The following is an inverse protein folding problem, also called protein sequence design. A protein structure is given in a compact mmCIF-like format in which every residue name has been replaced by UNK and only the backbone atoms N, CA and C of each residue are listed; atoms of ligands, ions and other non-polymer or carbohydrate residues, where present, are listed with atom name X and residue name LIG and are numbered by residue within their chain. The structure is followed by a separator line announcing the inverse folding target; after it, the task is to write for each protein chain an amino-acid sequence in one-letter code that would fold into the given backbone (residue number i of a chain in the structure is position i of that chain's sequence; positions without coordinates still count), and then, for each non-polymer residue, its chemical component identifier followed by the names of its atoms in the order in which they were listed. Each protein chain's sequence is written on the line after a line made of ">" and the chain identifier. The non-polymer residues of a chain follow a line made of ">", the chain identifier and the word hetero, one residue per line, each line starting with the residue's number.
data_IF_206284208816
#
_entry.id   IF_206284208816
#
_cell.length_a   1.000
_cell.length_b   1.000
_cell.length_c   1.000
_cell.angle_alpha   90.00
_cell.angle_beta   90.00
_cell.angle_gamma   90.00
#
_symmetry.space_group_name_H-M   'P 1'
#
loop_
_entity.id
_entity.type
_entity.pdbx_description
1 polymer ?
#
# COMPACT_ATOMS: atom_id res chain seq x y z
N UNK A 1 13.14 -14.82 21.29
CA UNK A 1 11.72 -13.35 21.37
C UNK A 1 11.87 -12.91 22.46
N UNK A 2 11.90 -11.24 21.85
CA UNK A 2 12.02 -10.97 23.35
C UNK A 2 10.63 -9.67 22.91
N UNK A 3 10.01 -10.56 24.38
CA UNK A 3 8.27 -10.36 24.53
C UNK A 3 8.18 -8.64 24.77
N UNK A 4 7.26 -7.68 24.54
CA UNK A 4 7.08 -5.88 24.91
C UNK A 4 6.05 -6.13 26.12
N UNK A 5 6.02 -5.83 27.10
CA UNK A 5 4.76 -4.92 27.19
C UNK A 5 5.60 -3.28 27.13
N UNK A 6 4.16 -2.65 27.14
CA UNK A 6 4.17 -0.89 26.96
C UNK A 6 5.58 -0.38 26.90
N UNK A 7 6.50 -0.61 25.96
CA UNK A 7 7.92 0.30 25.48
C UNK A 7 7.66 1.49 24.76
N UNK A 8 8.33 2.60 25.41
CA UNK A 8 8.60 3.80 24.54
C UNK A 8 10.47 4.08 24.66
N UNK A 9 10.80 3.50 23.16
CA UNK A 9 12.39 4.02 23.32
C UNK A 9 12.91 5.59 23.30
N UNK A 10 13.80 5.26 24.24
CA UNK A 10 14.05 6.50 24.89
C UNK A 10 15.43 6.91 24.05
N UNK A 11 16.23 5.16 23.42
CA UNK A 11 17.25 5.70 22.53
C UNK A 11 16.84 5.00 21.19
N UNK A 12 18.19 5.25 20.48
CA UNK A 12 17.80 4.21 19.22
C UNK A 12 18.56 2.92 19.21
N UNK A 13 17.84 2.53 19.11
CA UNK A 13 17.88 0.96 19.08
C UNK A 13 17.62 0.24 17.05
N UNK A 14 18.73 -0.70 17.25
CA UNK A 14 19.01 -1.25 16.34
C UNK A 14 19.06 -3.21 16.71
N UNK A 15 17.78 -3.89 15.93
CA UNK A 15 16.98 -5.15 16.32
C UNK A 15 18.50 -6.14 15.60
N UNK A 16 18.96 -7.05 16.25
CA UNK A 16 20.11 -8.06 15.99
C UNK A 16 19.64 -8.88 14.95
N UNK A 17 20.64 -9.56 13.66
CA UNK A 17 19.87 -10.25 13.38
C UNK A 17 19.46 -11.74 13.69
N UNK A 18 18.02 -11.82 13.08
CA UNK A 18 17.59 -13.06 13.53
C UNK A 18 16.77 -12.82 14.62
N UNK A 19 16.59 -12.03 15.17
CA UNK A 19 15.75 -11.44 15.81
C UNK A 19 14.42 -10.64 15.63
N UNK A 20 13.02 -11.46 16.18
CA UNK A 20 12.09 -10.30 16.37
C UNK A 20 11.47 -9.76 17.07
N UNK A 21 11.45 -8.90 17.39
CA UNK A 21 10.40 -7.90 18.73
C UNK A 21 9.15 -8.53 18.65
N UNK A 22 8.79 -8.82 19.43
CA UNK A 22 7.27 -8.90 19.67
C UNK A 22 6.49 -8.05 20.16
N UNK A 23 5.16 -7.03 19.91
CA UNK A 23 4.41 -6.42 20.70
C UNK A 23 3.10 -7.53 20.98
N UNK A 24 3.39 -7.29 22.62
CA UNK A 24 2.25 -8.69 22.95
C UNK A 24 0.79 -8.11 22.56
N UNK A 25 -0.31 -9.20 22.98
CA UNK A 25 -1.85 -8.59 22.66
C UNK A 25 -1.81 -7.41 23.82
N UNK A 26 -2.70 -5.99 23.07
CA UNK A 26 -3.14 -4.77 23.61
C UNK A 26 -2.07 -4.12 23.88
N UNK A 27 -0.59 -4.54 24.19
CA UNK A 27 0.67 -3.55 24.52
C UNK A 27 1.04 -2.44 23.16
N UNK A 28 1.99 -1.84 23.51
CA UNK A 28 2.03 -0.31 22.46
C UNK A 28 3.81 -0.53 22.43
N UNK A 29 3.94 -0.21 21.21
CA UNK A 29 5.86 0.16 21.41
C UNK A 29 5.07 1.30 20.87
N UNK A 30 6.56 2.27 21.32
CA UNK A 30 6.50 3.64 20.94
C UNK A 30 7.92 4.05 20.32
N UNK A 31 7.84 4.44 19.19
CA UNK A 31 8.86 5.21 18.77
C UNK A 31 9.01 6.60 18.58
N UNK A 32 9.86 7.47 19.53
CA UNK A 32 9.69 9.06 19.72
C UNK A 32 10.15 9.62 18.60
N UNK A 33 9.53 11.15 18.42
CA UNK A 33 10.55 11.59 17.70
C UNK A 33 12.21 11.98 17.90
N UNK A 34 12.84 11.91 16.49
CA UNK A 34 14.07 12.11 16.79
C UNK A 34 14.78 10.38 17.28
N UNK A 35 14.04 9.61 17.53
CA UNK A 35 14.65 8.50 18.02
C UNK A 35 14.60 7.35 16.81
N UNK A 36 15.36 6.45 16.30
CA UNK A 36 15.50 5.19 15.63
C UNK A 36 15.49 4.06 15.99
N UNK A 37 14.61 2.88 14.81
CA UNK A 37 13.87 1.78 15.39
C UNK A 37 14.68 0.79 13.99
N UNK A 38 15.79 0.62 14.24
CA UNK A 38 16.49 -0.06 12.66
C UNK A 38 16.26 -1.47 13.05
N UNK A 39 15.01 -2.16 12.19
CA UNK A 39 15.34 -3.18 11.97
C UNK A 39 15.52 -4.27 10.74
N UNK A 40 16.52 -3.31 10.27
CA UNK A 40 17.23 -4.28 8.68
C UNK A 40 17.83 -5.09 9.44
N UNK A 41 18.24 -5.59 10.32
CA UNK A 41 18.66 -6.78 11.40
C UNK A 41 18.07 -7.63 11.38
N UNK A 42 16.77 -7.41 12.21
CA UNK A 42 15.59 -8.30 12.77
C UNK A 42 14.70 -8.31 11.79
N UNK A 43 13.29 -8.26 12.82
CA UNK A 43 11.65 -8.37 12.44
C UNK A 43 11.38 -7.71 13.51
N UNK A 44 9.58 -6.44 12.97
CA UNK A 44 9.28 -6.60 13.79
C UNK A 44 7.34 -7.64 13.84
N UNK A 45 7.00 -7.96 15.01
CA UNK A 45 5.68 -8.69 14.95
C UNK A 45 4.50 -7.66 15.82
N UNK A 46 3.59 -7.80 15.22
CA UNK A 46 2.16 -6.85 16.30
C UNK A 46 1.34 -8.31 16.18
N UNK A 47 1.16 -8.45 17.53
CA UNK A 47 0.10 -9.36 17.88
C UNK A 47 -1.00 -8.59 18.13
N UNK A 48 -2.23 -9.39 19.13
CA UNK A 48 -3.44 -8.77 18.51
C UNK A 48 -3.46 -7.63 19.25
N UNK A 49 -4.90 -6.55 18.88
CA UNK A 49 -4.53 -4.93 19.04
C UNK A 49 -3.29 -4.88 19.93
N UNK A 50 -2.28 -5.09 19.12
CA UNK A 50 -0.51 -4.82 19.39
C UNK A 50 -0.49 -3.04 18.74
N UNK A 51 -0.24 -2.01 19.44
CA UNK A 51 0.06 -0.75 18.51
C UNK A 51 1.51 -0.68 18.30
N UNK A 52 1.47 -0.18 17.09
CA UNK A 52 2.87 0.45 17.58
C UNK A 52 2.64 1.90 16.38
N UNK A 53 3.17 2.88 17.88
CA UNK A 53 3.46 4.41 17.24
C UNK A 53 4.62 4.96 16.81
N UNK A 54 4.93 5.57 15.57
CA UNK A 54 5.91 5.54 15.16
C UNK A 54 5.62 7.35 15.18
N UNK A 55 7.08 7.82 15.65
CA UNK A 55 6.48 9.55 15.75
C UNK A 55 8.09 9.49 15.75
N UNK A 56 9.44 8.80 15.55
CA UNK A 56 10.00 8.88 14.86
C UNK A 56 10.64 8.03 14.01
N UNK A 57 11.62 7.42 13.46
CA UNK A 57 12.21 6.97 12.05
C UNK A 57 12.27 5.43 12.90
N UNK A 58 11.94 4.85 11.86
CA UNK A 58 11.47 3.03 11.47
C UNK A 58 12.58 3.19 10.04
N UNK A 59 13.36 2.01 10.38
CA UNK A 59 14.46 1.64 8.65
C UNK A 59 14.03 0.22 9.09
N UNK A 60 12.44 -0.61 7.76
CA UNK A 60 12.46 -1.74 7.66
C UNK A 60 13.29 -2.84 6.49
N UNK A 61 13.75 -3.57 6.83
CA UNK A 61 14.11 -4.58 5.16
C UNK A 61 12.92 -5.10 4.97
N UNK A 62 13.01 -5.44 3.47
CA UNK A 62 11.77 -6.46 3.15
C UNK A 62 12.81 -7.84 3.00
N UNK A 63 11.43 -8.71 2.89
CA UNK A 63 12.36 -10.08 2.66
C UNK A 63 11.14 -10.48 0.90
N UNK A 64 12.25 -11.60 0.07
CA UNK A 64 11.39 -12.18 -0.84
C UNK A 64 10.59 -13.04 -0.43
N UNK A 65 10.31 -13.66 0.60
CA UNK A 65 9.26 -14.54 1.19
C UNK A 65 8.24 -13.93 2.07
N UNK A 66 6.86 -15.04 0.92
CA UNK A 66 5.78 -14.03 2.25
C UNK A 66 5.67 -14.75 3.51
N UNK A 67 6.65 -14.88 4.44
CA UNK A 67 7.09 -15.61 5.45
C UNK A 67 8.13 -14.97 6.64
N UNK A 68 8.49 -13.82 5.73
CA UNK A 68 9.37 -12.87 6.22
C UNK A 68 9.25 -11.60 5.87
N UNK A 69 8.48 -10.92 6.84
CA UNK A 69 8.16 -9.54 6.68
C UNK A 69 9.16 -8.28 7.26
N UNK A 70 9.39 -7.34 7.06
CA UNK A 70 10.16 -6.02 8.45
C UNK A 70 9.30 -6.09 9.41
N UNK A 71 8.13 -5.78 9.26
CA UNK A 71 6.55 -5.59 10.09
C UNK A 71 5.92 -6.92 9.25
N UNK A 72 5.80 -8.11 10.79
CA UNK A 72 4.77 -8.93 10.69
C UNK A 72 3.28 -8.75 11.37
N UNK A 73 2.60 -9.08 10.75
CA UNK A 73 1.14 -8.80 11.41
C UNK A 73 1.47 -10.00 11.99
N UNK A 74 1.47 -10.91 13.13
CA UNK A 74 1.27 -12.07 13.79
C UNK A 74 -0.74 -12.70 13.98
N UNK A 75 -0.50 -13.84 13.44
CA UNK A 75 -2.14 -14.10 13.75
C UNK A 75 -2.57 -14.22 15.36
N UNK A 76 -3.99 -13.55 15.94
CA UNK A 76 -4.44 -14.67 16.68
C UNK A 76 -6.06 -14.87 15.31
N UNK A 77 -6.61 -15.73 15.16
CA UNK A 77 -7.63 -16.28 14.44
C UNK A 77 -8.64 -15.33 15.09
N UNK A 78 -8.34 -13.91 15.36
CA UNK A 78 -9.74 -13.47 15.94
C UNK A 78 -10.08 -11.99 14.96
N UNK A 79 -10.66 -11.63 15.52
CA UNK A 79 -11.07 -10.00 14.60
C UNK A 79 -10.89 -8.83 15.09
N UNK A 80 -9.53 -8.52 15.93
CA UNK A 80 -8.91 -7.95 16.83
C UNK A 80 -7.25 -7.47 15.74
N UNK A 81 -7.70 -5.91 15.09
CA UNK A 81 -6.43 -5.28 14.34
C UNK A 81 -4.86 -5.02 15.07
N UNK A 82 -3.98 -5.38 14.90
CA UNK A 82 -3.34 -4.06 15.26
C UNK A 82 -3.15 -2.99 14.46
N UNK A 83 -2.52 -1.98 15.64
CA UNK A 83 -2.23 -0.83 14.72
C UNK A 83 -1.05 -0.34 14.49
N UNK A 84 -0.94 0.23 13.58
CA UNK A 84 0.36 1.28 13.24
C UNK A 84 -0.17 2.84 13.23
N UNK A 85 0.24 3.37 13.68
CA UNK A 85 0.34 5.04 14.13
C UNK A 85 1.32 5.95 14.45
N UNK A 86 1.04 7.40 14.81
CA UNK A 86 2.03 8.66 15.21
C UNK A 86 1.93 9.13 13.48
N UNK A 87 3.41 9.97 13.73
CA UNK A 87 3.54 10.84 12.27
C UNK A 87 4.76 10.72 12.17
N UNK A 88 5.84 9.88 12.72
CA UNK A 88 6.84 9.82 11.35
C UNK A 88 7.40 8.85 10.29
N UNK A 89 8.15 7.95 10.44
CA UNK A 89 8.27 7.44 8.91
C UNK A 89 8.72 5.53 9.36
N UNK A 90 8.20 5.21 8.23
CA UNK A 90 8.59 3.69 8.12
C UNK A 90 9.48 3.28 7.41
N UNK A 91 10.48 3.13 6.62
CA UNK A 91 11.15 3.86 5.49
C UNK A 91 11.79 2.06 4.86
N UNK A 92 11.53 1.55 3.70
CA UNK A 92 11.45 0.56 3.05
C UNK A 92 13.57 0.69 2.43
N UNK A 93 14.14 -0.60 3.12
CA UNK A 93 15.92 0.09 3.23
C UNK A 93 16.47 -1.56 1.92
N UNK A 94 15.27 -2.11 1.63
CA UNK A 94 15.93 -3.25 0.26
C UNK A 94 14.92 -3.42 -0.08
N UNK A 95 14.92 -4.50 -1.15
CA UNK A 95 13.64 -4.53 -2.27
C UNK A 95 12.44 -5.57 -1.71
N UNK A 96 11.82 -5.41 -1.86
CA UNK A 96 10.68 -6.45 -1.34
C UNK A 96 9.31 -5.31 -0.63
N UNK A 97 8.35 -6.45 -0.10
CA UNK A 97 7.17 -5.78 1.11
C UNK A 97 7.48 -5.39 2.00
N UNK A 98 6.91 -4.04 2.56
CA UNK A 98 7.63 -3.57 3.77
C UNK A 98 6.47 -3.69 4.50
N UNK A 99 5.13 -4.12 4.27
CA UNK A 99 4.10 -4.48 5.46
C UNK A 99 3.34 -5.33 4.87
N UNK A 100 2.99 -7.24 5.29
CA UNK A 100 1.84 -7.97 4.54
C UNK A 100 0.81 -8.12 6.09
N UNK A 101 -0.32 -8.01 5.30
CA UNK A 101 -1.88 -7.79 5.85
C UNK A 101 -2.24 -9.87 5.16
N UNK A 102 -2.00 -10.46 5.44
CA UNK A 102 -1.87 -12.12 5.24
C UNK A 102 -3.60 -12.27 5.52
N UNK A 103 -4.00 -13.80 5.67
CA UNK A 103 -5.25 -14.31 5.23
C UNK A 103 -5.40 -14.15 7.03
N UNK A 104 -6.78 -13.70 7.22
CA UNK A 104 -7.35 -13.72 8.40
C UNK A 104 -6.67 -12.69 9.65
N UNK A 105 -5.93 -11.71 8.82
CA UNK A 105 -5.23 -10.84 9.37
C UNK A 105 -5.90 -9.75 9.39
N UNK A 106 -5.74 -8.46 10.77
CA UNK A 106 -6.44 -7.18 10.33
C UNK A 106 -5.01 -6.28 10.97
N UNK A 107 -5.39 -4.97 9.92
CA UNK A 107 -4.12 -4.12 10.62
C UNK A 107 -4.98 -2.88 10.78
N UNK A 108 -4.99 -1.72 10.75
CA UNK A 108 -5.59 -0.66 11.00
C UNK A 108 -3.67 0.44 11.28
N UNK A 109 -4.28 1.15 9.97
CA UNK A 109 -3.52 2.44 9.69
C UNK A 109 -4.18 3.69 10.20
N UNK A 110 -3.55 4.37 11.08
CA UNK A 110 -4.31 5.79 11.50
C UNK A 110 -2.96 6.69 11.99
N UNK A 111 -3.20 8.12 11.90
CA UNK A 111 -2.20 9.09 12.11
C UNK A 111 -1.97 9.45 11.07
N UNK A 112 -0.73 10.07 10.58
CA UNK A 112 -0.30 10.90 9.57
C UNK A 112 1.44 10.22 9.39
N UNK A 113 1.63 8.75 9.86
CA UNK A 113 2.55 7.83 9.52
C UNK A 113 2.71 7.77 7.98
N UNK A 114 4.47 8.30 7.66
CA UNK A 114 4.49 8.30 6.24
C UNK A 114 5.25 6.22 6.21
N UNK A 115 4.85 5.14 5.29
CA UNK A 115 5.42 4.89 4.63
C UNK A 115 5.77 5.09 3.48
N UNK A 116 7.18 4.61 3.49
CA UNK A 116 8.02 5.07 2.57
C UNK A 116 8.47 3.93 1.85
N UNK A 117 8.74 3.51 0.88
CA UNK A 117 9.15 2.73 -0.10
C UNK A 117 10.24 2.62 -0.64
N UNK A 118 10.71 2.12 -1.83
CA UNK A 118 12.41 2.00 -2.17
C UNK A 118 12.57 3.07 -3.35
N UNK A 119 12.84 3.73 -3.64
CA UNK A 119 13.34 4.75 -4.69
C UNK A 119 14.51 5.25 -4.43
N UNK A 120 14.87 4.91 -5.38
CA UNK A 120 16.89 5.84 -5.77
C UNK A 120 16.48 6.89 -6.50
N UNK A 121 15.31 7.52 -6.90
CA UNK A 121 15.45 8.64 -7.70
C UNK A 121 15.87 10.15 -6.53
N UNK A 122 16.70 10.21 -6.06
CA UNK A 122 16.69 11.89 -5.42
C UNK A 122 16.35 12.58 -6.02
N UNK A 123 15.82 12.79 -7.42
CA UNK A 123 15.49 13.71 -7.88
C UNK A 123 13.85 13.65 -7.52
N UNK A 124 13.15 12.73 -7.23
CA UNK A 124 11.76 12.66 -6.96
C UNK A 124 11.55 12.50 -5.53
N UNK A 125 11.49 13.70 -4.80
CA UNK A 125 10.82 13.93 -3.37
C UNK A 125 9.37 15.07 -4.30
N UNK A 126 8.03 13.62 -4.20
CA UNK A 126 6.88 13.89 -4.67
C UNK A 126 6.75 15.08 -5.51
N UNK A 127 7.90 15.25 -6.50
CA UNK A 127 7.54 15.85 -7.84
C UNK A 127 7.45 15.41 -8.95
N UNK A 128 6.99 15.84 -10.33
CA UNK A 128 6.84 15.43 -11.32
C UNK A 128 7.61 15.01 -12.16
N UNK A 129 7.98 13.58 -13.03
CA UNK A 129 8.70 13.11 -14.75
C UNK A 129 7.66 13.10 -15.56
N UNK A 130 7.89 13.31 -16.95
CA UNK A 130 7.08 12.10 -17.70
C UNK A 130 7.50 10.84 -18.19
N UNK A 131 6.78 9.83 -18.51
CA UNK A 131 7.78 8.60 -18.54
C UNK A 131 8.64 8.81 -19.68
N UNK A 132 9.63 8.02 -19.09
CA UNK A 132 10.70 7.68 -19.92
C UNK A 132 10.65 6.89 -21.17
N UNK A 133 10.10 6.87 -22.37
CA UNK A 133 10.36 6.11 -23.30
C UNK A 133 11.54 5.79 -23.92
N UNK A 134 11.42 4.21 -22.74
CA UNK A 134 13.11 3.83 -23.25
C UNK A 134 14.34 3.75 -22.51
N UNK A 135 15.01 3.14 -22.30
CA UNK A 135 16.47 2.90 -21.75
C UNK A 135 16.40 2.48 -20.51
N UNK A 136 17.25 1.26 -19.99
CA UNK A 136 17.71 0.71 -18.56
C UNK A 136 18.85 1.38 -18.12
N UNK A 137 18.47 0.70 -17.10
CA UNK A 137 19.37 1.81 -15.93
C UNK A 137 18.76 2.35 -15.17
N UNK A 138 17.28 2.07 -14.33
CA UNK A 138 16.51 2.45 -13.32
C UNK A 138 17.13 2.23 -12.04
N UNK A 139 17.96 2.74 -11.57
CA UNK A 139 19.02 2.36 -10.25
C UNK A 139 17.62 2.03 -8.88
N UNK A 140 17.82 0.52 -8.43
CA UNK A 140 17.39 -0.05 -7.60
C UNK A 140 15.59 0.23 -7.13
N UNK A 141 15.15 -0.86 -8.44
CA UNK A 141 14.00 -0.81 -7.98
C UNK A 141 13.52 -1.75 -6.93
N UNK A 142 12.24 -1.98 -6.37
CA UNK A 142 11.31 -2.65 -5.61
C UNK A 142 10.60 -3.61 -7.12
N UNK A 143 10.48 -4.89 -6.70
CA UNK A 143 9.64 -5.64 -7.27
C UNK A 143 8.91 -6.57 -6.88
N UNK A 144 8.50 -5.17 -5.91
CA UNK A 144 7.13 -5.64 -4.91
C UNK A 144 6.01 -4.74 -4.83
N UNK A 145 4.98 -4.41 -4.30
CA UNK A 145 4.09 -3.12 -3.93
C UNK A 145 4.74 -2.97 -2.67
N UNK A 146 4.70 -2.29 -1.98
CA UNK A 146 4.81 -1.14 -0.77
C UNK A 146 4.06 -2.70 0.27
N UNK A 147 2.80 -2.48 0.04
CA UNK A 147 1.97 -2.81 0.66
C UNK A 147 1.26 -4.34 0.20
N UNK A 148 1.04 -5.69 0.27
CA UNK A 148 0.43 -6.81 0.47
C UNK A 148 -0.46 -6.56 1.33
N UNK A 149 -1.57 -6.94 0.57
CA UNK A 149 -3.41 -7.53 1.38
C UNK A 149 -3.74 -8.41 0.86
N UNK A 150 -3.88 -9.52 1.68
CA UNK A 150 -4.06 -10.87 1.57
C UNK A 150 -5.78 -10.86 2.49
N UNK A 151 -5.45 -10.01 3.54
CA UNK A 151 -5.61 -10.10 4.41
C UNK A 151 -7.24 -8.92 4.80
N UNK A 152 -7.36 -8.31 6.23
CA UNK A 152 -7.97 -6.60 5.86
C UNK A 152 -6.94 -5.77 6.37
N UNK A 153 -6.82 -4.67 5.21
CA UNK A 153 -6.21 -3.15 6.09
C UNK A 153 -7.36 -2.17 5.56
N UNK A 154 -7.52 -1.91 7.00
CA UNK A 154 -8.25 -0.84 7.11
C UNK A 154 -7.17 1.11 7.12
N UNK A 155 -7.23 1.67 6.30
CA UNK A 155 -6.44 3.08 6.49
C UNK A 155 -7.29 3.97 6.59
N UNK A 156 -7.37 4.82 7.63
CA UNK A 156 -7.84 6.01 8.35
C UNK A 156 -7.45 7.47 7.61
N UNK A 157 -5.68 7.17 8.04
CA UNK A 157 -5.12 8.13 8.20
C UNK A 157 -3.88 7.54 7.53
N UNK A 158 -2.40 8.28 7.38
CA UNK A 158 -0.69 8.35 7.18
C UNK A 158 -1.04 8.12 5.26
N UNK A 159 0.67 8.01 4.55
CA UNK A 159 0.29 8.37 3.60
C UNK A 159 1.52 6.90 2.87
N UNK A 160 0.86 6.06 1.80
CA UNK A 160 1.83 5.55 1.22
C UNK A 160 2.80 6.00 -0.05
N UNK A 161 3.97 5.71 -0.08
CA UNK A 161 4.50 6.34 -0.86
C UNK A 161 6.14 6.05 -1.42
N UNK A 162 6.81 6.47 -2.63
CA UNK A 162 7.62 6.45 -2.88
C UNK A 162 8.51 5.00 -3.32
N UNK A 163 7.42 4.00 -3.50
CA UNK A 163 7.96 2.70 -3.91
C UNK A 163 7.58 2.76 -5.71
N UNK A 164 8.38 2.02 -6.30
CA UNK A 164 8.55 1.85 -7.47
C UNK A 164 8.48 0.03 -7.82
N UNK A 165 7.45 -0.74 -8.11
CA UNK A 165 7.52 -1.82 -8.47
C UNK A 165 7.81 -1.62 -10.05
N UNK A 166 8.92 -2.53 -10.82
CA UNK A 166 9.43 -3.07 -12.24
C UNK A 166 9.51 -4.27 -11.87
N UNK A 167 8.37 -4.89 -11.25
CA UNK A 167 8.23 -6.04 -12.00
C UNK A 167 7.25 -6.15 -13.32
N UNK A 168 7.30 -7.24 -13.98
CA UNK A 168 6.71 -6.90 -15.33
C UNK A 168 5.72 -8.34 -15.23
N UNK A 169 6.33 -8.90 -14.67
CA UNK A 169 5.62 -10.83 -14.74
C UNK A 169 4.28 -11.06 -13.80
N UNK A 170 4.45 -10.61 -12.50
CA UNK A 170 3.54 -11.48 -11.42
C UNK A 170 2.88 -10.84 -10.37
N UNK A 171 3.52 -9.28 -10.23
CA UNK A 171 2.38 -8.66 -8.73
C UNK A 171 2.48 -6.85 -9.45
N UNK A 172 1.44 -6.66 -10.29
CA UNK A 172 1.26 -5.34 -9.93
C UNK A 172 0.38 -4.77 -8.96
N UNK A 173 1.24 -3.51 -8.85
CA UNK A 173 1.28 -2.58 -7.66
C UNK A 173 2.16 -1.52 -7.35
N UNK A 174 2.27 -0.41 -7.27
CA UNK A 174 3.12 0.16 -7.23
C UNK A 174 3.00 0.56 -5.36
N UNK A 175 2.32 1.16 -4.73
CA UNK A 175 2.11 1.24 -3.29
C UNK A 175 1.17 0.17 -2.94
N UNK A 176 -0.19 -0.23 -3.21
CA UNK A 176 -0.60 -1.89 -2.70
C UNK A 176 -1.24 -2.68 -3.81
N UNK A 177 -1.06 -3.80 -3.39
CA UNK A 177 -1.06 -4.81 -4.01
C UNK A 177 -2.51 -5.48 -2.93
N UNK A 178 -3.77 -5.71 -4.03
CA UNK A 178 -4.66 -6.57 -3.14
C UNK A 178 -5.23 -7.87 -3.67
N UNK A 179 -4.55 -8.68 -3.51
CA UNK A 179 -4.75 -10.25 -3.92
C UNK A 179 -5.43 -11.25 -2.76
N UNK A 180 -6.96 -11.79 -3.58
CA UNK A 180 -7.11 -12.45 -2.66
C UNK A 180 -7.25 -14.10 -2.99
N UNK A 181 -5.99 -14.55 -4.26
CA UNK A 181 -5.37 -15.79 -4.24
C UNK A 181 -4.92 -16.15 -2.99
N UNK A 182 -3.69 -15.13 -2.90
CA UNK A 182 -3.32 -15.58 -1.31
C UNK A 182 -3.55 -15.79 0.09
N UNK A 183 -5.59 -15.40 -0.36
CA UNK A 183 -5.94 -15.79 1.31
C UNK A 183 -6.85 -16.67 1.39
N UNK A 184 -7.00 -18.08 0.25
CA UNK A 184 -7.56 -18.99 0.40
C UNK A 184 -8.80 -18.90 0.63
N UNK A 185 -9.63 -19.37 1.72
CA UNK A 185 -10.86 -18.89 1.92
C UNK A 185 -11.35 -17.82 2.29
N UNK A 186 -10.10 -16.93 2.74
CA UNK A 186 -10.21 -15.84 3.40
C UNK A 186 -11.00 -14.59 2.97
N UNK A 187 -10.74 -13.31 3.01
CA UNK A 187 -11.30 -12.07 2.05
C UNK A 187 -9.64 -11.61 1.96
N UNK A 188 -9.58 -10.69 0.83
CA UNK A 188 -8.76 -9.36 0.97
C UNK A 188 -9.60 -8.16 0.55
N UNK A 189 -8.94 -7.32 1.62
CA UNK A 189 -10.01 -5.99 1.80
C UNK A 189 -9.02 -5.01 2.28
N UNK A 190 -8.92 -3.62 0.99
CA UNK A 190 -8.48 -2.34 1.86
C UNK A 190 -9.63 -1.62 1.72
N UNK A 191 -10.02 -0.63 2.74
CA UNK A 191 -10.78 0.47 3.33
C UNK A 191 -9.81 1.71 3.49
N UNK A 192 -10.10 2.75 2.44
CA UNK A 192 -9.37 3.91 2.75
C UNK A 192 -10.54 4.91 3.30
N UNK A 193 -10.22 5.76 4.47
CA UNK A 193 -11.17 6.79 4.86
C UNK A 193 -9.64 7.89 5.37
N UNK A 194 -10.73 8.80 5.90
CA UNK A 194 -10.02 10.36 6.27
C UNK A 194 -9.11 10.70 5.02
N UNK A 195 -7.99 11.26 6.14
CA UNK A 195 -7.24 11.92 5.29
C UNK A 195 -6.03 11.33 4.69
N UNK A 196 -6.40 9.94 4.71
CA UNK A 196 -5.13 8.43 4.00
C UNK A 196 -4.63 8.85 2.66
N UNK A 197 -3.30 8.79 2.46
CA UNK A 197 -2.99 9.15 0.90
C UNK A 197 -1.99 8.37 0.63
N UNK A 198 -2.43 7.36 -0.96
CA UNK A 198 -1.32 7.04 -1.45
C UNK A 198 -1.00 8.06 -3.06
N UNK A 199 0.24 7.99 -2.51
CA UNK A 199 0.79 9.38 -3.71
C UNK A 199 2.12 8.91 -3.85
N UNK A 200 2.74 8.68 -5.30
CA UNK A 200 3.84 8.82 -5.94
C UNK A 200 4.63 7.71 -5.83
N UNK A 201 3.62 6.53 -5.87
CA UNK A 201 3.82 5.04 -6.28
C UNK A 201 4.18 5.09 -7.81
N UNK A 202 4.95 4.05 -8.34
CA UNK A 202 5.40 3.85 -9.74
C UNK A 202 5.46 2.47 -9.81
N UNK A 203 4.49 1.78 -10.76
CA UNK A 203 4.12 0.18 -11.24
C UNK A 203 4.63 0.16 -12.52
N UNK A 204 5.95 -0.66 -13.34
CA UNK A 204 6.08 -1.20 -14.71
C UNK A 204 5.03 -1.28 -15.34
N UNK A 205 3.81 -2.16 -14.99
CA UNK A 205 2.80 -2.41 -15.78
C UNK A 205 1.39 -1.69 -14.86
N UNK A 206 1.00 -2.36 -13.86
CA UNK A 206 -0.60 -2.18 -13.27
C UNK A 206 -0.47 -1.50 -11.94
N UNK A 207 -1.35 -0.15 -12.03
CA UNK A 207 -1.90 0.13 -10.42
C UNK A 207 -0.62 0.92 -10.02
N UNK A 208 -0.23 1.73 -10.34
CA UNK A 208 0.60 2.43 -9.50
C UNK A 208 0.38 2.73 -8.41
N UNK A 209 -0.82 3.06 -7.69
CA UNK A 209 -0.90 3.59 -6.41
C UNK A 209 -1.54 2.22 -5.81
N UNK A 210 -2.76 1.68 -6.52
CA UNK A 210 -3.72 0.51 -5.71
C UNK A 210 -3.67 -0.04 -6.90
N UNK A 211 -3.38 -1.60 -7.02
CA UNK A 211 -3.96 -2.48 -7.40
C UNK A 211 -4.81 -3.64 -7.06
N UNK A 212 -6.07 -3.76 -7.56
CA UNK A 212 -6.93 -4.50 -6.73
C UNK A 212 -7.07 -5.80 -7.84
N UNK A 213 -6.71 -6.80 -7.62
CA UNK A 213 -6.15 -8.27 -8.26
C UNK A 213 -7.54 -9.49 -7.58
N UNK A 214 -7.56 -10.87 -8.37
CA UNK A 214 -8.07 -12.10 -8.09
C UNK A 214 -8.70 -12.72 -7.35
N UNK A 215 -9.74 -11.53 -7.06
CA UNK A 215 -11.32 -11.24 -5.87
C UNK A 215 -10.99 -10.69 -4.80
N UNK A 216 -9.83 -9.56 -5.15
CA UNK A 216 -9.46 -8.63 -3.78
C UNK A 216 -10.40 -7.67 -3.74
N UNK A 217 -10.91 -6.56 -2.75
CA UNK A 217 -11.78 -5.32 -2.90
C UNK A 217 -11.74 -4.16 -1.90
N UNK A 218 -11.23 -2.99 -2.92
CA UNK A 218 -10.79 -1.77 -2.52
C UNK A 218 -12.32 -1.14 -2.31
N UNK A 219 -12.27 -0.90 -1.31
CA UNK A 219 -13.23 0.66 -0.58
C UNK A 219 -12.55 1.88 -0.11
N UNK A 220 -13.05 3.15 -1.06
CA UNK A 220 -12.53 3.73 -0.77
C UNK A 220 -13.71 4.91 0.06
N UNK A 221 -13.75 5.09 0.89
CA UNK A 221 -14.84 5.98 2.10
C UNK A 221 -14.13 7.63 2.32
N UNK A 222 -12.84 7.84 1.96
CA UNK A 222 -12.38 9.19 1.67
C UNK A 222 -10.84 9.26 1.27
N UNK A 223 -9.78 10.08 1.82
CA UNK A 223 -8.42 10.04 1.18
C UNK A 223 -8.44 9.97 0.04
N UNK A 224 -6.94 10.14 -0.69
CA UNK A 224 -6.43 10.90 -2.03
C UNK A 224 -5.83 9.52 -2.39
N UNK A 225 -6.02 9.28 -3.86
CA UNK A 225 -4.92 8.77 -4.57
C UNK A 225 -4.19 9.54 -5.72
N UNK A 226 -3.24 10.15 -5.83
CA UNK A 226 -2.67 11.07 -6.60
C UNK A 226 -1.29 10.72 -7.25
N UNK A 227 -0.45 10.99 -8.20
CA UNK A 227 1.06 11.69 -8.05
C UNK A 227 1.14 9.90 -8.36
N UNK A 228 0.51 9.18 -8.65
CA UNK A 228 0.97 7.60 -8.94
C UNK A 228 1.12 7.55 -10.47
N UNK A 229 1.84 6.39 -10.75
CA UNK A 229 2.23 6.14 -12.06
C UNK A 229 2.58 4.68 -12.85
N UNK A 230 1.62 4.52 -13.94
CA UNK A 230 1.81 2.73 -14.50
C UNK A 230 1.80 3.31 -16.23
N UNK A 231 2.08 1.83 -16.67
CA UNK A 231 1.78 1.58 -17.96
C UNK A 231 0.04 1.61 -18.27
N UNK A 232 -0.73 0.65 -17.54
CA UNK A 232 -2.12 0.49 -17.16
C UNK A 232 -3.11 1.09 -15.79
N UNK A 233 -3.32 1.65 -15.93
CA UNK A 233 -3.98 2.48 -14.33
C UNK A 233 -2.94 3.07 -13.67
N UNK A 234 -2.52 4.57 -13.17
CA UNK A 234 -1.57 4.73 -12.81
C UNK A 234 -2.40 5.03 -11.39
N UNK A 235 -3.07 5.45 -10.93
CA UNK A 235 -4.32 5.29 -9.45
C UNK A 235 -4.92 3.80 -9.37
N UNK A 236 -5.69 3.57 -9.58
CA UNK A 236 -6.38 2.22 -9.39
C UNK A 236 -6.41 1.33 -10.80
N UNK A 237 -5.93 0.57 -10.05
CA UNK A 237 -5.96 -1.24 -11.27
C UNK A 237 -7.39 -2.10 -10.61
N UNK A 238 -8.19 -2.55 -11.64
CA UNK A 238 -8.89 -3.16 -11.23
C UNK A 238 -9.08 -4.65 -12.35
N UNK A 239 -8.26 -5.53 -11.78
CA UNK A 239 -8.08 -6.90 -12.72
C UNK A 239 -8.25 -8.39 -11.74
N UNK A 240 -9.67 -8.63 -12.24
CA UNK A 240 -10.04 -10.19 -11.74
C UNK A 240 -9.09 -11.05 -11.76
N UNK A 241 -7.87 -11.30 -12.62
CA UNK A 241 -7.24 -12.59 -13.04
C UNK A 241 -8.03 -13.55 -13.29
N UNK A 242 -7.51 -15.00 -13.36
CA UNK A 242 -8.28 -16.46 -13.74
C UNK A 242 -8.70 -16.62 -12.71
N UNK A 243 -9.14 -16.34 -11.25
CA UNK A 243 -9.57 -16.77 -10.15
C UNK A 243 -11.09 -17.27 -10.12
N UNK A 244 -11.83 -16.44 -11.47
CA UNK A 244 -13.19 -16.25 -11.18
C UNK A 244 -13.78 -15.67 -10.07
N UNK A 245 -13.13 -15.30 -8.95
CA UNK A 245 -13.41 -13.95 -8.06
C UNK A 245 -13.88 -12.68 -8.88
N UNK A 246 -15.02 -11.99 -8.01
CA UNK A 246 -15.42 -10.95 -8.47
C UNK A 246 -14.18 -9.85 -7.58
N UNK A 247 -13.32 -9.44 -8.84
CA UNK A 247 -12.70 -8.16 -7.80
C UNK A 247 -13.12 -6.73 -7.97
N UNK A 248 -13.12 -6.46 -6.75
CA UNK A 248 -14.33 -4.95 -6.76
C UNK A 248 -13.27 -3.73 -6.40
N UNK A 249 -13.72 -2.41 -6.80
CA UNK A 249 -13.44 -1.24 -6.52
C UNK A 249 -15.05 -0.39 -6.18
N UNK A 250 -15.03 0.16 -5.01
CA UNK A 250 -16.05 0.94 -4.58
C UNK A 250 -15.85 2.46 -3.99
N UNK A 251 -16.11 2.98 -4.86
CA UNK A 251 -15.95 4.32 -4.53
C UNK A 251 -16.78 5.12 -3.61
N UNK A 252 -16.97 5.38 -2.35
CA UNK A 252 -18.17 5.84 -1.80
C UNK A 252 -17.55 7.29 -1.71
N UNK A 253 -16.69 8.17 -1.58
CA UNK A 253 -15.77 9.39 -1.13
C UNK A 253 -14.51 9.49 -1.51
N UNK A 254 -14.07 10.38 -1.17
CA UNK A 254 -12.37 10.77 -1.26
C UNK A 254 -12.12 11.14 -3.01
N UNK A 255 -10.84 11.27 -3.41
CA UNK A 255 -10.50 11.42 -4.55
C UNK A 255 -9.66 10.50 -5.35
N UNK A 256 -9.83 10.75 -6.25
CA UNK A 256 -8.85 9.40 -7.06
C UNK A 256 -8.31 10.72 -8.29
N UNK A 257 -7.07 11.29 -8.68
CA UNK A 257 -6.77 12.54 -9.50
C UNK A 257 -6.86 11.81 -10.91
N UNK A 258 -7.08 12.27 -12.02
CA UNK A 258 -6.87 12.17 -13.75
C UNK A 258 -5.60 12.75 -13.92
N UNK A 259 -5.30 12.57 -15.32
CA UNK A 259 -3.65 12.98 -16.11
C UNK A 259 -3.82 14.39 -16.08
N UNK A 260 -5.45 15.26 -15.79
CA UNK A 260 -5.44 16.64 -16.04
C UNK A 260 -4.97 17.35 -15.04
N UNK A 261 -5.01 16.91 -14.18
CA UNK A 261 -4.62 17.52 -12.67
C UNK A 261 -2.74 17.96 -12.85
N UNK A 262 -2.67 19.33 -12.23
CA UNK A 262 -1.10 19.64 -12.05
C UNK A 262 -0.67 18.69 -11.33
N UNK A 263 1.10 18.22 -11.78
CA UNK A 263 1.62 18.26 -10.83
C UNK A 263 1.88 18.71 -9.16
N UNK A 264 2.32 17.91 -8.34
CA UNK A 264 2.54 16.21 -7.95
C UNK A 264 1.15 15.66 -8.17
N UNK A 265 0.29 16.19 -8.09
CA UNK A 265 -0.99 15.46 -8.03
C UNK A 265 -1.66 14.41 -9.26
N UNK A 266 -1.33 14.98 -10.36
CA UNK A 266 -1.85 13.98 -11.31
C UNK A 266 -1.16 12.31 -11.61
N UNK A 267 -2.26 11.62 -11.69
CA UNK A 267 -1.92 10.12 -11.56
C UNK A 267 -1.38 10.32 -13.38
N UNK A 268 -0.60 9.22 -13.61
CA UNK A 268 -0.09 8.62 -15.28
C UNK A 268 -0.38 7.72 -15.40
N UNK A 269 -0.90 7.32 -16.76
CA UNK A 269 -0.88 6.08 -17.77
C UNK A 269 -0.69 6.45 -18.55
N UNK A 270 0.08 5.37 -19.97
CA UNK A 270 -0.14 5.05 -20.88
C UNK A 270 -1.31 4.29 -21.28
N UNK A 271 -2.27 3.68 -21.10
CA UNK A 271 -2.91 2.99 -20.97
C UNK A 271 -4.53 2.72 -20.10
N UNK A 272 -5.22 2.33 -20.49
CA UNK A 272 -6.73 2.34 -19.27
C UNK A 272 -7.13 3.84 -18.82
N UNK A 273 -6.29 4.15 -18.90
CA UNK A 273 -7.08 5.47 -17.75
C UNK A 273 -6.04 5.85 -16.56
N UNK A 274 -5.78 7.29 -16.36
CA UNK A 274 -4.75 7.72 -15.29
C UNK A 274 -5.42 7.26 -13.85
N UNK A 275 -6.49 7.73 -13.76
CA UNK A 275 -7.57 7.87 -12.16
C UNK A 275 -7.63 6.57 -12.16
N UNK A 276 -8.50 5.73 -13.19
CA UNK A 276 -9.17 4.29 -13.06
C UNK A 276 -8.96 3.66 -14.04
N UNK A 277 -8.05 1.93 -13.86
CA UNK A 277 -8.43 1.41 -14.97
C UNK A 277 -8.87 -0.61 -14.78
N UNK A 278 -10.12 -0.77 -15.42
CA UNK A 278 -10.27 -1.73 -15.02
C UNK A 278 -10.39 -2.94 -16.38
N UNK A 279 -10.08 -4.39 -16.06
CA UNK A 279 -10.28 -5.27 -16.97
C UNK A 279 -11.60 -5.85 -16.84
N UNK A 280 -11.88 -6.58 -18.33
CA UNK A 280 -13.60 -7.68 -18.75
C UNK A 280 -13.61 -8.10 -16.65
N UNK A 281 -14.66 -8.63 -16.36
CA UNK A 281 -15.09 -8.96 -15.18
C UNK A 281 -14.59 -8.06 -14.18
N UNK A 282 -14.02 -6.79 -13.94
CA UNK A 282 -13.35 -6.24 -12.46
C UNK A 282 -15.13 -5.35 -12.57
N UNK A 283 -15.14 -4.79 -11.33
CA UNK A 283 -16.38 -4.19 -11.00
C UNK A 283 -15.82 -3.02 -10.12
N UNK A 284 -16.03 -1.74 -10.99
CA UNK A 284 -15.90 -0.48 -10.31
C UNK A 284 -16.95 0.36 -10.31
N UNK A 285 -17.80 1.13 -9.17
CA UNK A 285 -18.92 1.76 -8.89
C UNK A 285 -18.90 2.37 -7.77
N UNK A 286 -19.80 3.55 -7.82
CA UNK A 286 -20.36 4.13 -6.17
C UNK A 286 -20.75 3.21 -5.39
N UNK A 287 -20.80 4.30 -4.33
CA UNK A 287 -21.70 3.53 -3.30
C UNK A 287 -22.82 2.90 -3.80
N UNK A 288 -23.84 3.53 -4.30
CA UNK A 288 -25.05 3.35 -5.07
C UNK A 288 -25.32 2.31 -5.54
N UNK A 289 -23.50 1.64 -6.14
CA UNK A 289 -23.55 0.35 -7.02
C UNK A 289 -23.63 1.08 -8.57
N UNK A 290 -24.22 2.55 -8.62
CA UNK A 290 -23.98 2.95 -9.82
C UNK A 290 -22.58 2.75 -10.80
N UNK A 291 -22.39 2.29 -11.77
CA UNK A 291 -21.10 2.12 -12.40
C UNK A 291 -20.07 3.50 -12.59
N UNK A 292 -18.77 3.02 -12.37
CA UNK A 292 -17.87 4.18 -12.50
C UNK A 292 -17.71 4.39 -14.30
N UNK A 293 -18.28 5.52 -15.00
CA UNK A 293 -18.00 5.76 -16.27
C UNK A 293 -16.15 5.59 -16.58
N UNK A 294 -16.59 5.00 -17.90
CA UNK A 294 -14.90 4.75 -18.30
C UNK A 294 -15.10 5.61 -19.68
N UNK A 295 -14.24 6.37 -19.92
CA UNK A 295 -14.36 7.77 -20.87
C UNK A 295 -13.03 7.48 -22.13
N UNK A 296 -11.98 6.31 -21.60
CA UNK A 296 -10.72 6.07 -22.70
C UNK A 296 -11.20 5.14 -24.07
N UNK A 297 -10.91 5.47 -24.88
CA UNK A 297 -11.48 5.04 -26.37
C UNK A 297 -11.21 3.29 -26.21
N UNK A 298 -10.29 2.31 -25.41
CA UNK A 298 -10.42 1.60 -25.13
C UNK A 298 -11.16 0.51 -24.15
N UNK A 299 -12.19 1.58 -23.47
CA UNK A 299 -13.90 1.01 -22.76
C UNK A 299 -12.96 0.58 -21.08
N UNK A 300 -11.51 0.94 -21.46
CA UNK A 300 -11.18 0.39 -20.06
C UNK A 300 -10.86 1.13 -18.61
N UNK A 301 -10.89 2.00 -18.88
CA UNK A 301 -11.27 3.08 -17.79
C UNK A 301 -11.45 4.65 -17.95
N UNK A 302 -11.00 5.83 -16.95
CA UNK A 302 -10.59 6.98 -17.33
C UNK A 302 -9.33 7.52 -16.60
N UNK A 303 -9.72 8.70 -17.13
CA UNK A 303 -7.97 9.81 -17.05
C UNK A 303 -8.52 11.18 -16.14
N UNK A 304 -9.90 11.29 -16.06
CA UNK A 304 -10.39 12.13 -15.38
C UNK A 304 -10.82 11.95 -14.04
N UNK A 305 -10.70 12.93 -13.38
CA UNK A 305 -10.62 12.93 -11.75
C UNK A 305 -11.78 12.67 -11.23
N UNK A 306 -11.72 11.42 -10.44
CA UNK A 306 -12.80 10.90 -10.18
C UNK A 306 -13.19 11.46 -8.23
N UNK A 307 -14.36 11.51 -8.17
CA UNK A 307 -14.83 12.14 -6.76
C UNK A 307 -15.64 11.44 -6.17
N UNK A 308 -15.55 10.80 -4.94
CA UNK A 308 -17.06 9.78 -4.45
C UNK A 308 -18.03 10.22 -4.11
N UNK A 309 -19.22 9.82 -4.67
CA UNK A 309 -20.70 10.13 -4.83
C UNK A 309 -21.50 9.51 -4.51
N UNK A 310 -22.64 9.62 -3.17
CA UNK A 310 -23.39 8.50 -2.62
C UNK A 310 -24.72 8.58 -3.73
#
# INVERSE_FOLDING_TARGET
>A
MATLTNLTLADDVSVPSGVTLVVSDGNTLTVNTGKTLDLTGGSLALMNNATFTVNGTVNAKSTTSETSYGIVIVPGETTAAATINGSGIIHLTTPGILLAVSAGQKLTLSGTVILDGLTTDTNYPGTSIPYPTGIGGDPINNTYSLIFVGGELNMQGGTITGNYNSDTSQRDGGGVEINKAESGNGVARFTMSGDAKVSGNKAAQGGGGVNVCQGGTFIMNGGTVSGNSAAYAGGVRVEPGNSGAVTTFTMIGGTVYGSGEIAPNANRATGWGASLGKRNGGTAQYGNLAPIALDESSGRGTSTTLTGHN
#
